data_IF_308556689683
#
_entry.id   IF_308556689683
#
_cell.length_a   1.000
_cell.length_b   1.000
_cell.length_c   1.000
_cell.angle_alpha   90.00
_cell.angle_beta   90.00
_cell.angle_gamma   90.00
#
_symmetry.space_group_name_H-M   'P 1'
#
loop_
_entity.id
_entity.type
_entity.pdbx_description
1 polymer ?
#
# COMPACT_ATOMS: atom_id res chain seq x y z
N UNK A 1 9.96 23.88 -6.09
CA UNK A 1 8.37 24.13 -6.13
C UNK A 1 7.92 24.30 -5.18
N UNK A 2 6.93 25.02 -5.65
CA UNK A 2 5.37 25.49 -4.55
C UNK A 2 4.41 25.04 -4.73
N UNK A 3 3.56 24.76 -3.72
CA UNK A 3 2.02 23.96 -3.64
C UNK A 3 0.93 25.16 -4.52
N UNK A 4 1.39 26.15 -4.72
CA UNK A 4 0.91 27.23 -5.25
C UNK A 4 1.37 27.20 -6.88
N UNK A 5 2.06 26.66 -7.61
CA UNK A 5 2.88 26.48 -8.74
C UNK A 5 2.16 25.64 -9.85
N UNK A 6 1.30 24.89 -8.74
CA UNK A 6 1.08 23.31 -9.23
C UNK A 6 -0.79 23.63 -10.08
N UNK A 7 -0.80 23.25 -11.24
CA UNK A 7 -2.64 23.25 -11.83
C UNK A 7 -3.22 22.54 -11.20
N UNK A 8 -4.85 22.95 -11.15
CA UNK A 8 -5.68 22.41 -10.59
C UNK A 8 -6.63 21.70 -10.97
N UNK A 9 -7.11 20.35 -10.99
CA UNK A 9 -7.28 20.11 -9.55
C UNK A 9 -5.92 18.99 -9.54
N UNK A 10 -4.92 18.70 -8.53
CA UNK A 10 -3.78 17.92 -8.00
C UNK A 10 -4.10 17.74 -6.99
N UNK A 11 -4.03 16.31 -6.45
CA UNK A 11 -3.59 15.82 -5.40
C UNK A 11 -2.55 15.49 -5.26
N UNK A 12 -2.06 16.48 -3.63
CA UNK A 12 -0.91 16.45 -3.38
C UNK A 12 -0.91 15.47 -1.77
N UNK A 13 0.26 15.07 -1.42
CA UNK A 13 0.35 14.11 -0.23
C UNK A 13 1.87 15.24 0.73
N UNK A 14 1.49 15.54 1.72
CA UNK A 14 2.62 15.69 2.70
C UNK A 14 3.63 14.53 3.28
N UNK A 15 5.14 14.43 2.77
CA UNK A 15 5.96 13.43 2.37
C UNK A 15 6.18 13.50 4.14
N UNK A 16 5.99 14.40 4.69
CA UNK A 16 6.83 14.43 6.35
C UNK A 16 5.81 13.93 6.99
N UNK A 17 4.25 14.19 7.08
CA UNK A 17 3.10 13.33 7.46
C UNK A 17 3.03 12.09 6.81
N UNK A 18 3.60 11.90 5.82
CA UNK A 18 3.04 10.61 5.45
C UNK A 18 4.24 9.75 5.96
N UNK A 19 5.27 9.83 6.12
CA UNK A 19 6.48 9.17 7.04
C UNK A 19 5.95 9.30 8.33
N UNK A 20 5.84 10.39 8.81
CA UNK A 20 5.40 9.68 10.03
C UNK A 20 4.28 9.36 10.49
N UNK A 21 3.13 9.07 9.84
CA UNK A 21 2.19 8.20 10.10
C UNK A 21 2.23 6.74 9.69
N UNK A 22 3.38 6.50 8.82
CA UNK A 22 4.37 4.67 8.65
C UNK A 22 4.80 4.64 9.74
N UNK A 23 5.22 5.54 10.39
CA UNK A 23 6.10 4.92 10.96
C UNK A 23 5.22 4.54 12.66
N UNK A 24 4.74 5.90 13.29
CA UNK A 24 4.04 5.54 13.86
C UNK A 24 3.14 4.14 14.12
N UNK A 25 2.24 3.94 13.36
CA UNK A 25 1.38 2.69 12.85
C UNK A 25 2.43 1.94 12.98
N UNK A 26 3.61 1.32 12.40
CA UNK A 26 4.59 0.56 12.92
C UNK A 26 5.29 0.21 14.38
N UNK A 27 5.61 1.81 14.74
CA UNK A 27 5.55 1.57 16.32
C UNK A 27 4.64 1.03 17.20
N UNK A 28 3.29 1.44 16.83
CA UNK A 28 2.62 0.80 17.24
C UNK A 28 2.28 -0.29 17.73
N UNK A 29 2.17 -0.77 16.09
CA UNK A 29 1.75 -2.67 16.24
C UNK A 29 3.12 -3.38 16.72
N UNK A 30 4.15 -3.14 16.89
CA UNK A 30 5.60 -3.03 17.45
C UNK A 30 5.38 -3.34 19.26
N UNK A 31 5.16 -2.40 19.49
CA UNK A 31 4.85 -2.06 21.03
C UNK A 31 3.47 -2.95 21.42
N UNK A 32 2.74 -3.23 20.83
CA UNK A 32 1.95 -4.66 20.91
C UNK A 32 2.07 -5.55 21.17
N UNK A 33 3.37 -5.75 19.79
CA UNK A 33 3.81 -7.49 19.63
C UNK A 33 3.08 -7.68 18.65
N UNK A 34 2.25 -6.98 18.06
CA UNK A 34 1.06 -7.68 16.67
C UNK A 34 2.33 -7.46 15.20
N UNK A 35 1.67 -8.28 14.39
CA UNK A 35 2.21 -7.49 12.93
C UNK A 35 1.23 -6.99 12.08
N UNK A 36 1.87 -5.80 11.94
CA UNK A 36 1.20 -4.83 10.79
C UNK A 36 1.01 -5.37 9.17
N UNK A 37 0.24 -5.40 8.75
CA UNK A 37 -0.37 -5.67 7.35
C UNK A 37 -0.76 -4.42 6.65
N UNK A 38 -0.03 -3.27 5.83
CA UNK A 38 -0.37 -2.36 5.24
C UNK A 38 -1.49 -2.28 4.15
N UNK A 39 -2.94 -1.73 4.69
CA UNK A 39 -3.52 -1.95 3.22
C UNK A 39 -3.56 -1.05 2.53
N UNK A 40 -2.81 -1.11 0.86
CA UNK A 40 -2.95 -0.38 -0.14
C UNK A 40 -4.03 0.40 -0.62
N UNK A 41 -5.47 -0.35 -0.46
CA UNK A 41 -6.91 0.34 -0.59
C UNK A 41 -6.53 1.76 -0.94
N UNK A 42 -6.26 2.62 0.24
CA UNK A 42 -6.63 4.10 0.20
C UNK A 42 -5.25 4.88 -0.79
N UNK A 43 -4.77 4.30 -1.12
CA UNK A 43 -2.99 5.58 -1.84
C UNK A 43 -3.05 4.48 -3.10
N UNK A 44 -3.10 3.34 -3.40
CA UNK A 44 -2.77 2.56 -4.80
C UNK A 44 -1.46 2.47 -5.22
N UNK A 45 -0.80 3.14 -4.14
CA UNK A 45 0.88 3.81 -4.87
C UNK A 45 1.87 2.48 -4.31
N UNK A 46 2.78 1.81 -5.31
CA UNK A 46 3.73 1.01 -4.87
C UNK A 46 4.81 1.25 -3.94
N UNK A 47 5.31 2.47 -4.43
CA UNK A 47 6.01 3.32 -3.55
C UNK A 47 5.82 3.51 -2.05
N UNK A 48 4.45 3.76 -1.43
CA UNK A 48 4.27 4.42 -0.44
C UNK A 48 3.83 2.40 0.13
N UNK A 49 3.84 1.46 -0.46
CA UNK A 49 3.47 0.19 0.06
C UNK A 49 4.95 -0.30 0.31
N UNK A 50 6.31 -0.18 -0.19
CA UNK A 50 7.55 -0.28 -0.21
C UNK A 50 7.80 0.45 1.41
N UNK A 51 7.60 1.77 1.17
CA UNK A 51 7.67 2.87 2.79
C UNK A 51 7.55 2.09 4.09
N UNK A 52 6.01 1.14 3.49
CA UNK A 52 5.34 0.48 4.57
C UNK A 52 6.34 -0.69 5.09
N UNK A 53 6.36 -1.58 3.95
CA UNK A 53 7.38 -2.91 4.04
C UNK A 53 8.75 -2.29 5.06
N UNK A 54 9.41 -1.51 4.77
CA UNK A 54 10.56 -0.81 5.09
C UNK A 54 10.70 -0.31 6.46
N UNK A 55 9.09 0.20 6.68
CA UNK A 55 9.15 0.14 8.20
C UNK A 55 8.34 -0.84 9.31
N UNK A 56 8.42 -1.90 8.37
CA UNK A 56 8.48 -3.08 9.61
C UNK A 56 7.23 -3.89 9.16
N UNK A 57 6.28 -3.57 7.92
CA UNK A 57 5.19 -4.11 7.63
C UNK A 57 5.29 -5.65 6.91
N UNK A 58 4.45 -6.27 7.39
CA UNK A 58 5.21 -8.11 6.89
C UNK A 58 4.21 -8.02 5.95
N UNK A 59 4.58 -7.50 4.50
CA UNK A 59 3.81 -7.79 3.09
C UNK A 59 2.31 -6.98 3.18
N UNK A 60 1.82 -6.44 2.59
CA UNK A 60 0.45 -5.75 2.21
C UNK A 60 -0.76 -6.44 2.12
N UNK A 61 -1.76 -5.63 1.91
CA UNK A 61 -2.98 -5.84 1.36
C UNK A 61 -3.55 -4.97 0.54
N UNK A 62 -3.91 -6.35 -0.50
CA UNK A 62 -5.17 -5.49 -1.75
C UNK A 62 -6.69 -5.88 -1.97
N UNK A 63 -7.27 -5.07 -2.23
CA UNK A 63 -8.42 -5.52 -2.07
C UNK A 63 -8.79 -5.76 -3.67
N UNK A 64 -8.57 -5.91 -5.08
CA UNK A 64 -8.50 -6.04 -6.54
C UNK A 64 -7.56 -6.45 -6.84
N UNK A 65 -7.54 -7.59 -7.32
CA UNK A 65 -6.79 -7.83 -8.08
C UNK A 65 -5.48 -7.32 -9.38
N UNK A 66 -6.30 -6.12 -10.12
CA UNK A 66 -5.65 -5.29 -10.72
C UNK A 66 -4.18 -4.44 -10.01
N UNK A 67 -4.66 -3.71 -8.91
CA UNK A 67 -4.14 -2.98 -7.97
C UNK A 67 -2.76 -4.13 -7.65
N UNK A 68 -3.45 -5.41 -7.01
CA UNK A 68 -2.12 -6.62 -6.26
C UNK A 68 -1.30 -7.03 -7.75
N UNK A 69 -1.64 -6.89 -8.89
CA UNK A 69 -0.62 -6.80 -9.92
C UNK A 69 -0.12 -5.71 -10.48
N UNK A 70 -0.03 -4.68 -9.67
CA UNK A 70 0.72 -3.67 -9.81
C UNK A 70 1.62 -3.67 -8.96
N UNK A 71 1.17 -3.88 -7.92
CA UNK A 71 1.73 -4.09 -6.66
C UNK A 71 3.49 -5.33 -6.71
N UNK A 72 2.88 -6.22 -7.44
CA UNK A 72 3.61 -7.41 -7.68
C UNK A 72 4.44 -6.82 -8.65
N UNK A 73 4.36 -6.02 -9.65
CA UNK A 73 4.69 -5.71 -11.25
C UNK A 73 6.20 -4.70 -10.56
N UNK A 74 5.82 -4.20 -9.61
CA UNK A 74 6.69 -2.93 -8.58
C UNK A 74 7.67 -3.41 -7.61
N UNK A 75 7.47 -5.08 -7.68
CA UNK A 75 8.64 -5.85 -6.24
C UNK A 75 8.28 -6.46 -5.40
N UNK A 76 7.12 -6.37 -4.58
CA UNK A 76 6.10 -6.42 -3.88
C UNK A 76 5.66 -8.05 -3.84
N UNK A 77 6.27 -8.82 -2.80
CA UNK A 77 6.31 -10.60 -3.33
C UNK A 77 5.37 -10.77 -2.10
N UNK A 78 5.10 -10.05 -0.98
CA UNK A 78 4.13 -10.72 -0.03
C UNK A 78 2.47 -10.36 0.08
N UNK A 79 1.43 -10.27 -0.87
CA UNK A 79 0.39 -9.48 -1.13
C UNK A 79 -0.29 -10.51 -0.54
N UNK A 80 -1.35 -10.11 0.30
CA UNK A 80 -2.97 -10.60 0.71
C UNK A 80 -4.02 -10.02 0.02
N UNK A 81 -4.86 -11.17 -0.59
CA UNK A 81 -5.99 -10.77 -1.07
C UNK A 81 -7.13 -10.84 -0.28
N UNK A 82 -7.87 -9.39 0.41
CA UNK A 82 -8.83 -9.81 1.52
C UNK A 82 -9.90 -9.79 0.72
N UNK A 83 -10.12 -10.48 -0.59
CA UNK A 83 -11.43 -10.19 -0.97
C UNK A 83 -11.86 -11.11 -2.18
N UNK A 84 -13.06 -11.60 -2.23
CA UNK A 84 -13.26 -12.65 -3.22
C UNK A 84 -12.95 -12.93 -4.62
N UNK A 85 -12.46 -13.59 -5.41
CA UNK A 85 -12.05 -13.61 -6.47
C UNK A 85 -12.93 -14.21 -7.28
N UNK A 86 -13.87 -13.78 -7.84
CA UNK A 86 -15.24 -14.34 -8.43
C UNK A 86 -15.43 -14.08 -10.00
N UNK A 87 -15.02 -15.13 -11.02
CA UNK A 87 -15.16 -15.29 -12.13
C UNK A 87 -13.64 -15.88 -12.73
N UNK A 88 -14.17 -16.77 -14.28
CA UNK A 88 -12.89 -17.71 -14.56
C UNK A 88 -11.86 -17.03 -15.52
N UNK A 89 -12.01 -15.23 -15.47
CA UNK A 89 -10.99 -14.69 -16.17
C UNK A 89 -10.45 -13.88 -14.88
N UNK A 90 -10.41 -13.62 -13.50
CA UNK A 90 -9.66 -13.56 -12.46
C UNK A 90 -9.01 -14.29 -11.83
N UNK A 91 -9.53 -15.58 -11.92
CA UNK A 91 -9.21 -16.59 -11.08
C UNK A 91 -7.71 -17.05 -12.14
N UNK A 92 -7.81 -17.07 -13.42
CA UNK A 92 -6.91 -17.07 -14.54
C UNK A 92 -6.00 -16.33 -14.62
N UNK A 93 -5.90 -15.43 -13.66
CA UNK A 93 -5.21 -13.80 -13.44
C UNK A 93 -4.39 -14.05 -11.96
N UNK A 94 -4.91 -14.87 -11.14
CA UNK A 94 -4.45 -14.84 -9.60
C UNK A 94 -3.27 -16.13 -9.62
N UNK A 95 -3.84 -17.39 -10.44
CA UNK A 95 -2.80 -18.30 -11.08
C UNK A 95 -1.92 -18.39 -12.00
#
# INVERSE_FOLDING_TARGET
>A
MHIYELDTPSVVIDVDVLEKNINDMADHCKNLGITLRGHTKSHKNPEIAKMQVAAGSKGIVCQKLGDAENMARAGLDDILMTYNIVGNQKVRRLV
#
